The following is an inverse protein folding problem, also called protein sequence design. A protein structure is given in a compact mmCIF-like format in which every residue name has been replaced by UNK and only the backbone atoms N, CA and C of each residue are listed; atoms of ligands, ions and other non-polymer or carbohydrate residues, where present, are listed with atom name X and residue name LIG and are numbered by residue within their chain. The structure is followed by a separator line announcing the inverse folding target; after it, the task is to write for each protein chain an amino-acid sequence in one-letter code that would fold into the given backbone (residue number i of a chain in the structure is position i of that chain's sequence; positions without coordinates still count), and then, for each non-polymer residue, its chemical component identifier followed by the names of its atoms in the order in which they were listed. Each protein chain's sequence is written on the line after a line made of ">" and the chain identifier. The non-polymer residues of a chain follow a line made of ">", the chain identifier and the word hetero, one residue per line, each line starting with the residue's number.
data_IF_436555286450
#
_entry.id   IF_436555286450
#
_cell.length_a   1.000
_cell.length_b   1.000
_cell.length_c   1.000
_cell.angle_alpha   90.00
_cell.angle_beta   90.00
_cell.angle_gamma   90.00
#
_symmetry.space_group_name_H-M   'P 1'
#
loop_
_entity.id
_entity.type
_entity.pdbx_description
1 polymer ?
#
# COMPACT_ATOMS: atom_id res chain seq x y z
N UNK A 1 3.51 3.00 0.91
CA UNK A 1 4.87 3.47 1.27
C UNK A 1 4.88 5.15 1.86
N UNK A 2 5.49 5.39 2.61
CA UNK A 2 6.12 7.09 2.57
C UNK A 2 6.72 8.34 1.34
N UNK A 3 7.50 7.09 0.70
CA UNK A 3 7.81 7.29 -0.52
C UNK A 3 6.93 7.74 -1.40
N UNK A 4 5.69 6.71 -1.66
CA UNK A 4 5.11 6.70 -2.18
C UNK A 4 3.39 7.33 -2.45
N UNK A 5 2.82 7.37 -0.73
CA UNK A 5 2.05 8.28 -0.50
C UNK A 5 2.11 9.62 0.08
N UNK A 6 3.13 9.86 0.82
CA UNK A 6 3.36 10.85 1.64
C UNK A 6 5.25 11.58 1.64
N UNK A 7 5.19 11.30 0.25
CA UNK A 7 6.52 12.02 0.03
C UNK A 7 7.51 13.18 0.26
N UNK A 8 6.49 13.82 0.62
CA UNK A 8 7.12 15.31 1.14
C UNK A 8 7.33 15.30 2.75
N UNK A 9 6.56 14.26 3.50
CA UNK A 9 7.65 13.92 4.90
C UNK A 9 8.64 13.35 5.05
N UNK A 10 8.78 12.85 3.95
CA UNK A 10 10.27 12.25 4.06
C UNK A 10 11.09 13.35 3.55
N UNK A 11 10.89 13.99 2.24
CA UNK A 11 11.71 14.87 1.01
C UNK A 11 12.36 16.03 1.75
N UNK A 12 10.69 17.17 2.50
CA UNK A 12 11.03 18.28 2.59
C UNK A 12 10.38 18.14 4.17
N UNK A 13 10.29 17.12 5.42
CA UNK A 13 9.73 17.01 6.62
C UNK A 13 8.27 17.55 7.20
N UNK A 14 7.61 17.71 5.67
CA UNK A 14 5.96 18.24 6.18
C UNK A 14 5.53 17.08 7.17
N UNK A 15 4.76 17.79 8.01
CA UNK A 15 4.08 16.89 8.91
C UNK A 15 2.72 17.18 8.51
N UNK A 16 1.79 15.51 8.07
CA UNK A 16 0.28 15.72 8.38
C UNK A 16 -0.08 15.21 9.51
N UNK A 17 -1.38 15.89 9.86
CA UNK A 17 -2.14 15.10 10.77
C UNK A 17 -2.69 13.68 10.68
N UNK A 18 -2.23 12.89 11.79
CA UNK A 18 -2.35 11.61 11.50
C UNK A 18 -2.45 11.00 12.67
N UNK A 19 -4.20 10.22 12.88
CA UNK A 19 -4.46 9.54 14.09
C UNK A 19 -5.69 8.45 13.69
N UNK A 20 -5.82 7.37 14.49
CA UNK A 20 -6.70 6.44 14.66
C UNK A 20 -8.04 6.90 14.00
N UNK A 21 -8.46 6.19 12.93
CA UNK A 21 -9.66 6.52 12.30
C UNK A 21 -11.13 5.32 13.26
N UNK A 22 -10.31 4.84 13.70
CA UNK A 22 -11.85 3.86 14.48
C UNK A 22 -11.51 3.83 15.94
N UNK A 23 -12.63 3.17 16.65
CA UNK A 23 -11.90 3.61 18.21
C UNK A 23 -12.16 4.63 18.86
N UNK A 24 -12.34 5.75 18.63
CA UNK A 24 -12.41 7.40 18.63
C UNK A 24 -13.14 7.39 20.22
N UNK A 25 -13.65 6.44 21.01
CA UNK A 25 -14.18 6.89 22.43
C UNK A 25 -13.53 6.35 23.31
N UNK A 26 -12.63 5.82 22.48
CA UNK A 26 -11.20 5.12 23.53
C UNK A 26 -10.17 5.94 23.90
N UNK A 27 -9.53 5.78 25.09
CA UNK A 27 -8.08 6.76 25.51
C UNK A 27 -7.31 5.59 24.74
N UNK A 28 -6.32 6.27 24.04
CA UNK A 28 -4.83 5.55 23.63
C UNK A 28 -3.95 5.82 25.26
N UNK A 29 -3.72 4.45 24.89
CA UNK A 29 -2.48 3.96 26.30
C UNK A 29 -1.16 3.61 25.51
N UNK A 30 -0.66 3.41 24.48
CA UNK A 30 0.58 3.39 23.76
C UNK A 30 0.78 4.78 22.73
N UNK A 31 2.51 4.46 22.87
CA UNK A 31 2.94 5.60 21.65
C UNK A 31 4.18 4.77 20.72
N UNK A 32 3.81 5.69 19.79
CA UNK A 32 4.52 4.73 18.48
C UNK A 32 5.36 5.96 17.56
N UNK A 33 6.13 5.64 16.26
CA UNK A 33 6.05 5.80 15.23
C UNK A 33 5.68 5.02 14.13
N UNK A 34 5.31 5.78 13.16
CA UNK A 34 4.90 4.98 12.12
C UNK A 34 6.64 4.23 10.96
N UNK A 35 6.58 3.39 10.57
CA UNK A 35 7.49 2.78 9.51
C UNK A 35 6.74 2.08 8.91
N UNK A 36 6.92 2.26 7.91
CA UNK A 36 6.77 1.44 6.33
C UNK A 36 7.57 0.28 6.20
N UNK A 37 6.47 -0.68 5.03
CA UNK A 37 7.35 -1.67 4.73
C UNK A 37 9.01 -1.73 3.67
N UNK A 38 9.27 -0.27 3.52
CA UNK A 38 9.86 0.05 2.28
C UNK A 38 11.65 -0.58 3.67
N UNK A 39 12.70 -0.78 2.46
CA UNK A 39 13.77 -1.19 3.72
C UNK A 39 14.92 -0.14 3.55
N UNK A 40 13.85 0.69 3.43
CA UNK A 40 14.91 2.16 3.70
C UNK A 40 14.83 2.65 4.71
N UNK A 41 15.40 3.19 5.81
CA UNK A 41 15.25 3.62 7.14
C UNK A 41 14.44 4.98 7.67
N UNK A 42 14.56 6.15 5.79
CA UNK A 42 13.90 6.94 5.78
C UNK A 42 12.07 6.97 5.68
N UNK A 43 12.12 5.67 5.30
CA UNK A 43 10.30 5.35 5.41
C UNK A 43 9.99 5.09 6.29
N UNK A 44 9.79 6.65 7.77
CA UNK A 44 9.47 6.64 8.61
C UNK A 44 8.48 8.16 8.76
N UNK A 45 8.15 8.18 9.98
CA UNK A 45 7.13 9.20 10.41
C UNK A 45 7.22 8.83 11.76
N UNK A 46 8.01 10.21 11.90
CA UNK A 46 8.61 10.41 13.66
C UNK A 46 8.07 11.83 14.57
N UNK A 47 7.42 12.43 13.55
CA UNK A 47 7.15 13.83 13.81
C UNK A 47 5.47 14.29 13.54
N UNK A 48 4.43 14.35 14.60
CA UNK A 48 3.12 14.53 14.58
C UNK A 48 3.02 15.91 14.72
N UNK A 49 1.70 16.37 14.48
CA UNK A 49 0.98 17.53 14.73
C UNK A 49 0.22 17.76 16.03
N UNK A 50 0.61 18.47 17.20
CA UNK A 50 0.35 18.84 18.30
C UNK A 50 -0.21 20.17 18.69
N UNK A 51 -1.48 20.21 19.60
CA UNK A 51 -2.04 21.56 19.82
C UNK A 51 -1.21 22.60 20.04
N UNK A 52 -0.11 22.25 20.55
CA UNK A 52 1.12 23.74 20.70
C UNK A 52 2.50 23.55 20.09
N UNK A 53 3.28 22.36 19.52
CA UNK A 53 4.33 21.57 19.32
C UNK A 53 4.10 20.77 18.16
N UNK A 54 5.06 20.30 17.85
CA UNK A 54 5.46 18.87 17.48
C UNK A 54 5.53 17.54 18.28
N UNK A 55 4.97 16.48 18.25
CA UNK A 55 5.12 15.41 18.80
C UNK A 55 6.07 14.41 18.33
N UNK A 56 6.67 13.61 19.07
CA UNK A 56 7.70 12.46 18.35
C UNK A 56 7.00 11.41 18.71
N UNK A 57 5.95 11.03 18.97
CA UNK A 57 5.28 9.56 19.23
C UNK A 57 4.08 10.15 18.77
N UNK A 58 3.06 9.12 17.87
CA UNK A 58 1.48 8.88 17.81
C UNK A 58 0.69 8.13 19.20
N UNK A 59 -0.33 8.85 19.65
CA UNK A 59 -0.67 8.40 20.80
C UNK A 59 -1.61 7.28 19.76
N UNK A 60 -1.65 5.65 20.32
CA UNK A 60 -1.90 4.61 20.04
C UNK A 60 -2.74 3.98 20.65
N UNK A 61 -4.16 3.28 20.18
CA UNK A 61 -4.56 1.67 21.74
C UNK A 61 -3.66 0.63 21.40
N UNK A 62 -3.47 0.21 22.67
CA UNK A 62 -3.76 -1.15 22.58
C UNK A 62 -3.82 -2.10 21.16
N UNK A 63 -3.24 -3.13 20.69
CA UNK A 63 -3.22 -3.54 19.51
C UNK A 63 -3.67 -5.30 19.85
N UNK A 64 -4.73 -5.78 19.27
CA UNK A 64 -5.23 -7.14 19.91
C UNK A 64 -4.77 -8.19 18.76
N UNK A 65 -4.46 -8.99 19.10
CA UNK A 65 -4.57 -10.09 17.90
C UNK A 65 -5.43 -10.28 16.96
N UNK A 66 -5.53 -10.28 15.25
CA UNK A 66 -6.53 -10.43 14.59
C UNK A 66 -7.24 -9.36 14.53
N UNK A 67 -6.90 -8.26 15.17
CA UNK A 67 -7.20 -6.90 14.88
C UNK A 67 -6.64 -5.91 14.24
N UNK A 68 -7.60 -5.62 13.38
CA UNK A 68 -7.00 -4.71 12.26
C UNK A 68 -6.87 -2.72 12.95
N UNK A 69 -6.01 -2.11 12.36
CA UNK A 69 -5.74 -1.13 13.43
C UNK A 69 -5.45 0.09 12.18
N UNK A 70 -6.49 0.64 11.94
CA UNK A 70 -6.54 1.94 10.58
C UNK A 70 -6.07 3.15 11.45
N UNK A 71 -5.12 3.94 10.57
CA UNK A 71 -4.57 5.56 10.40
C UNK A 71 -5.15 6.11 9.61
N UNK A 72 -5.85 7.30 10.02
CA UNK A 72 -5.75 8.20 8.99
C UNK A 72 -4.92 8.87 8.57
N UNK A 73 -4.03 9.32 7.17
CA UNK A 73 -3.11 11.04 7.46
C UNK A 73 -4.29 11.95 6.45
N UNK A 74 -4.60 12.72 6.63
CA UNK A 74 -5.37 14.07 6.42
C UNK A 74 -4.63 15.30 6.03
N UNK A 75 -5.60 16.05 4.91
CA UNK A 75 -4.99 16.98 4.58
C UNK A 75 -3.89 16.84 3.32
N UNK A 76 -3.29 16.04 2.53
CA UNK A 76 -2.39 15.35 2.28
C UNK A 76 -2.22 15.93 0.99
N UNK A 77 -2.99 16.51 0.36
CA UNK A 77 -3.08 17.35 -1.09
C UNK A 77 -2.79 16.13 -2.33
N UNK A 78 -3.08 16.81 -3.28
CA UNK A 78 -3.07 15.61 -5.12
C UNK A 78 -1.41 15.63 -5.49
N UNK A 79 -0.17 16.43 -4.51
CA UNK A 79 0.81 16.58 -5.15
C UNK A 79 1.60 15.41 -4.98
N UNK A 80 0.86 15.33 -3.43
CA UNK A 80 1.73 13.62 -2.47
C UNK A 80 1.69 12.54 -3.52
N UNK A 81 0.79 12.27 -4.42
CA UNK A 81 0.32 11.06 -5.25
C UNK A 81 1.34 11.46 -6.55
N UNK A 82 1.40 12.21 -7.19
CA UNK A 82 1.59 12.95 -8.51
C UNK A 82 3.22 13.45 -8.49
N UNK A 83 3.78 13.17 -6.94
CA UNK A 83 5.82 13.13 -6.53
C UNK A 83 5.93 11.81 -6.01
N UNK A 84 4.92 10.84 -5.82
CA UNK A 84 5.71 9.81 -5.37
C UNK A 84 6.35 8.79 -5.86
N UNK A 85 7.28 7.88 -5.03
CA UNK A 85 8.30 7.08 -6.02
C UNK A 85 8.03 5.68 -5.64
N UNK A 86 8.57 5.03 -6.54
CA UNK A 86 8.36 3.66 -6.74
C UNK A 86 9.01 2.13 -5.66
N UNK A 87 9.68 3.44 -4.45
CA UNK A 87 10.11 2.65 -3.92
C UNK A 87 10.13 1.09 -3.70
N UNK A 88 11.33 0.33 -3.50
CA UNK A 88 10.91 -1.20 -3.72
C UNK A 88 10.10 -1.58 -4.35
N UNK A 89 9.53 -1.68 -5.68
CA UNK A 89 8.37 -1.54 -6.36
C UNK A 89 6.98 -1.29 -5.71
N UNK A 90 6.96 -0.78 -5.00
CA UNK A 90 5.83 -0.35 -4.08
C UNK A 90 4.97 0.50 -5.30
N UNK A 91 3.89 0.43 -5.64
CA UNK A 91 2.89 1.16 -7.03
C UNK A 91 2.17 2.21 -6.24
N UNK A 92 0.94 2.35 -7.18
CA UNK A 92 0.32 3.58 -6.44
C UNK A 92 -0.96 2.64 -5.47
N UNK A 93 -1.29 3.51 -4.32
CA UNK A 93 -2.83 3.16 -3.61
C UNK A 93 -3.97 3.12 -4.31
N UNK A 94 -4.93 2.29 -4.02
CA UNK A 94 -6.38 2.42 -3.98
C UNK A 94 -6.67 4.29 -3.84
N UNK A 95 -7.54 4.35 -4.76
CA UNK A 95 -8.23 5.76 -4.64
C UNK A 95 -9.75 5.60 -4.69
N UNK A 96 -9.90 6.21 -3.93
CA UNK A 96 -11.08 6.87 -4.22
C UNK A 96 -11.96 8.37 -3.89
N UNK A 97 -12.71 8.67 -4.89
CA UNK A 97 -13.09 9.81 -5.06
C UNK A 97 -15.04 9.92 -4.17
N UNK A 98 -14.82 10.91 -3.36
CA UNK A 98 -16.28 11.08 -1.89
C UNK A 98 -17.03 12.30 -2.46
N UNK A 99 -17.78 12.46 -2.85
CA UNK A 99 -18.82 13.87 -2.62
C UNK A 99 -19.08 13.60 -1.07
N UNK A 100 -19.35 15.10 -0.19
CA UNK A 100 -20.36 14.85 0.93
C UNK A 100 -21.31 15.95 0.66
N UNK A 101 -22.41 15.72 0.88
CA UNK A 101 -23.60 16.74 0.93
C UNK A 101 -23.19 17.50 2.45
N UNK A 102 -22.86 19.14 2.27
CA UNK A 102 -23.06 19.93 3.12
C UNK A 102 -23.79 19.95 4.32
N UNK A 103 -25.17 19.37 3.76
CA UNK A 103 -26.56 20.03 4.53
C UNK A 103 -26.59 18.65 5.22
N UNK A 104 -26.86 17.47 4.97
CA UNK A 104 -26.86 16.41 6.15
C UNK A 104 -26.07 15.55 6.34
N UNK A 105 -24.75 15.35 5.49
CA UNK A 105 -23.61 14.82 5.48
C UNK A 105 -23.57 13.32 4.82
N UNK A 106 -24.58 13.36 3.60
CA UNK A 106 -24.89 12.05 3.08
C UNK A 106 -23.33 12.13 1.86
N UNK A 107 -22.77 10.83 1.54
CA UNK A 107 -21.56 10.81 0.89
C UNK A 107 -21.96 9.97 -0.42
N UNK A 108 -21.02 10.60 -1.27
CA UNK A 108 -21.59 9.42 -2.48
C UNK A 108 -19.84 9.09 -3.07
N UNK A 109 -19.87 7.67 -3.50
CA UNK A 109 -18.29 7.20 -4.20
C UNK A 109 -18.81 7.68 -5.90
N UNK A 110 -17.89 8.82 -5.79
CA UNK A 110 -17.98 9.12 -7.44
C UNK A 110 -16.90 8.53 -8.30
N UNK A 111 -15.90 8.10 -8.07
CA UNK A 111 -14.47 7.05 -8.79
C UNK A 111 -13.76 6.33 -7.67
N UNK A 112 -13.94 5.51 -8.17
CA UNK A 112 -13.17 4.27 -7.89
C UNK A 112 -12.16 3.93 -8.56
N UNK A 113 -10.30 3.79 -8.39
CA UNK A 113 -9.16 3.84 -9.15
C UNK A 113 -8.79 2.16 -8.37
N UNK A 114 -8.03 1.58 -8.97
CA UNK A 114 -7.39 0.44 -8.33
C UNK A 114 -5.88 1.09 -8.45
N UNK A 115 -5.22 0.63 -7.27
CA UNK A 115 -3.85 0.98 -7.53
C UNK A 115 -3.10 -0.10 -8.77
N UNK A 116 -1.57 -0.12 -8.32
CA UNK A 116 -0.94 -0.65 -9.01
C UNK A 116 -0.97 -2.23 -9.01
N UNK A 117 -0.80 -2.92 -10.04
CA UNK A 117 -0.30 -4.54 -9.62
C UNK A 117 1.08 -4.43 -9.68
N UNK A 118 1.27 -5.62 -9.69
CA UNK A 118 3.05 -6.32 -9.76
C UNK A 118 3.37 -6.04 -11.37
N UNK A 119 2.48 -6.22 -12.08
CA UNK A 119 2.74 -6.24 -13.49
C UNK A 119 2.92 -4.58 -14.02
N UNK A 120 2.32 -3.71 -13.58
CA UNK A 120 2.17 -2.54 -14.00
C UNK A 120 3.69 -2.41 -13.48
N UNK A 121 3.66 -2.24 -12.53
CA UNK A 121 4.97 -1.96 -11.37
C UNK A 121 6.54 -2.58 -12.62
N UNK A 122 6.25 -3.79 -12.82
CA UNK A 122 7.29 -4.13 -13.28
C UNK A 122 7.66 -3.54 -15.09
N UNK A 123 6.63 -3.11 -15.55
CA UNK A 123 6.23 -2.46 -17.29
C UNK A 123 7.21 -1.05 -16.58
N UNK A 124 7.22 -0.27 -15.54
CA UNK A 124 7.77 0.87 -15.32
C UNK A 124 9.05 0.47 -14.88
N UNK A 125 9.60 -0.65 -14.57
CA UNK A 125 10.96 -0.95 -14.84
C UNK A 125 11.39 -1.49 -15.96
N UNK A 126 10.77 -1.32 -16.86
CA UNK A 126 11.05 -1.86 -18.52
C UNK A 126 10.82 -3.51 -18.38
N UNK A 127 10.65 -4.34 -17.59
CA UNK A 127 9.72 -5.85 -17.50
C UNK A 127 8.64 -5.73 -18.23
N UNK A 128 8.50 -6.69 -19.47
CA UNK A 128 7.13 -7.27 -20.14
C UNK A 128 6.61 -8.22 -19.27
N UNK A 129 5.61 -8.26 -18.53
CA UNK A 129 5.15 -8.90 -17.83
C UNK A 129 4.26 -10.37 -19.13
N UNK A 130 4.08 -9.82 -20.30
CA UNK A 130 3.74 -11.22 -21.03
C UNK A 130 4.88 -11.81 -21.38
N UNK A 131 5.87 -11.38 -21.79
CA UNK A 131 7.04 -12.13 -21.94
C UNK A 131 8.29 -12.52 -20.76
N UNK A 132 7.54 -12.25 -19.41
CA UNK A 132 7.93 -13.26 -18.34
C UNK A 132 6.77 -14.52 -18.14
N UNK A 133 5.01 -13.86 -18.13
CA UNK A 133 4.67 -14.93 -18.46
C UNK A 133 4.62 -16.06 -19.00
N UNK A 134 5.31 -15.89 -20.49
CA UNK A 134 5.42 -16.76 -21.82
C UNK A 134 6.81 -17.60 -21.39
N UNK A 135 7.90 -17.03 -20.80
CA UNK A 135 9.03 -17.87 -20.07
C UNK A 135 8.35 -19.01 -18.90
N UNK A 136 7.94 -18.39 -18.16
CA UNK A 136 7.61 -19.28 -17.05
C UNK A 136 6.54 -20.10 -17.50
N UNK A 137 5.64 -19.99 -18.57
CA UNK A 137 4.91 -21.27 -18.85
C UNK A 137 5.54 -21.94 -19.86
N UNK A 138 6.66 -21.80 -20.44
CA UNK A 138 7.68 -22.97 -21.40
C UNK A 138 8.50 -23.39 -20.18
N UNK A 139 8.94 -22.72 -19.73
CA UNK A 139 9.93 -23.99 -18.18
C UNK A 139 8.73 -24.34 -17.60
N UNK A 140 7.25 -24.70 -17.29
CA UNK A 140 6.18 -25.22 -16.54
C UNK A 140 6.11 -26.09 -17.30
N UNK A 141 6.27 -25.82 -18.57
CA UNK A 141 5.87 -27.07 -19.66
C UNK A 141 7.37 -27.91 -19.73
N UNK A 142 8.29 -27.27 -19.94
CA UNK A 142 9.42 -28.09 -19.99
C UNK A 142 9.67 -29.37 -18.79
N UNK A 143 9.27 -28.58 -17.41
CA UNK A 143 8.88 -30.02 -16.02
C UNK A 143 8.03 -30.77 -16.08
N UNK A 144 6.87 -30.41 -16.92
CA UNK A 144 5.78 -31.63 -16.84
C UNK A 144 6.48 -32.45 -17.97
N UNK A 145 7.27 -32.06 -18.84
CA UNK A 145 8.02 -33.35 -19.87
C UNK A 145 9.32 -33.86 -19.26
N UNK A 146 10.11 -33.49 -18.81
CA UNK A 146 10.98 -34.01 -17.82
C UNK A 146 9.88 -34.82 -16.82
N UNK A 147 9.23 -34.88 -16.18
CA UNK A 147 8.44 -35.80 -15.67
C UNK A 147 8.61 -35.11 -13.63
N UNK A 148 9.17 -33.81 -13.65
CA UNK A 148 9.67 -33.16 -12.66
C UNK A 148 8.27 -32.44 -11.64
N UNK A 149 7.20 -32.29 -12.43
CA UNK A 149 5.78 -31.92 -12.37
C UNK A 149 4.70 -32.79 -13.06
N UNK A 150 3.60 -32.67 -12.25
CA UNK A 150 2.54 -33.08 -13.09
C UNK A 150 1.97 -32.30 -13.92
N UNK A 151 0.74 -32.49 -14.89
CA UNK A 151 0.03 -31.63 -15.30
C UNK A 151 -1.22 -30.62 -14.37
N UNK A 152 -1.26 -31.69 -13.49
CA UNK A 152 -2.39 -30.56 -12.10
C UNK A 152 -1.52 -29.82 -11.81
N UNK A 153 -0.35 -30.20 -11.14
CA UNK A 153 0.81 -28.96 -10.48
C UNK A 153 1.01 -27.74 -11.64
N UNK A 154 1.26 -28.00 -12.43
CA UNK A 154 1.72 -27.11 -14.09
C UNK A 154 0.45 -26.33 -13.61
N UNK A 155 -0.77 -26.36 -13.60
CA UNK A 155 -2.14 -25.88 -13.54
C UNK A 155 -2.33 -24.75 -12.56
N UNK A 156 -1.60 -25.84 -10.76
CA UNK A 156 -1.81 -25.06 -9.73
C UNK A 156 -0.58 -23.93 -10.00
N UNK A 157 0.69 -24.16 -10.54
CA UNK A 157 1.74 -22.96 -10.35
C UNK A 157 1.27 -22.00 -11.37
N UNK A 158 0.78 -22.07 -12.26
CA UNK A 158 0.42 -20.88 -13.26
C UNK A 158 -0.58 -20.36 -12.88
N UNK A 159 -1.80 -21.03 -12.11
CA UNK A 159 -2.69 -19.80 -11.63
C UNK A 159 -1.86 -19.14 -10.27
N UNK A 160 -1.53 -19.35 -9.60
CA UNK A 160 -0.62 -19.34 -8.58
C UNK A 160 0.28 -17.76 -9.37
N UNK A 161 1.07 -18.45 -10.21
CA UNK A 161 1.42 -16.93 -10.80
C UNK A 161 1.23 -15.88 -11.60
N UNK A 162 -0.21 -16.16 -12.36
CA UNK A 162 -0.61 -15.03 -12.43
C UNK A 162 -1.34 -14.32 -11.86
N UNK A 163 -2.17 -14.87 -10.27
CA UNK A 163 -2.39 -14.35 -9.44
C UNK A 163 -1.47 -13.20 -8.79
N UNK A 164 0.00 -13.77 -8.64
CA UNK A 164 1.32 -12.84 -8.45
C UNK A 164 1.07 -11.60 -9.41
N UNK A 165 1.16 -11.64 -10.72
CA UNK A 165 1.47 -11.09 -11.58
C UNK A 165 0.45 -9.83 -11.50
N UNK A 166 -0.96 -10.16 -10.86
CA UNK A 166 -2.32 -9.08 -11.43
C UNK A 166 -2.63 -8.87 -9.63
N UNK A 167 -1.94 -9.38 -8.77
CA UNK A 167 -2.13 -8.59 -7.41
C UNK A 167 -1.27 -7.52 -6.69
N UNK A 168 -1.82 -7.10 -6.04
CA UNK A 168 -2.02 -5.23 -5.72
C UNK A 168 -0.64 -5.68 -5.59
N UNK A 169 0.35 -4.29 -5.41
CA UNK A 169 1.74 -4.32 -4.74
C UNK A 169 2.04 -4.19 -3.34
N UNK A 170 1.10 -3.75 -2.26
CA UNK A 170 1.43 -4.14 -0.74
C UNK A 170 0.28 -5.17 -0.83
N UNK A 171 -0.17 -5.58 0.49
CA UNK A 171 -0.14 -6.49 1.45
C UNK A 171 -1.98 -6.51 1.50
N UNK A 172 -2.53 -7.62 0.74
CA UNK A 172 -3.93 -7.83 1.40
C UNK A 172 -4.23 -8.97 2.06
N UNK A 173 -5.10 -8.88 2.76
CA UNK A 173 -5.65 -10.71 3.57
C UNK A 173 -6.78 -10.79 2.91
#
# INVERSE_FOLDING_TARGET
>A
SVFQSLPDSWAIKQIFPIMPIHRLLERPTREGILSDITCDCDGKIEQFVDLHDVRHTLPLHDLHDNEEYYLGAFLVGAYQETLGDLHNLLGDTNVVSITIDPVDGHFEFVKEIEGDSVGDVLSYVEYDPKLLRDSFKRKAERAVREHLITPAERREIMEAFEKGINGYTYFER
#
